data_IF_900472419020
#
_entry.id   IF_900472419020
#
_cell.length_a   1.000
_cell.length_b   1.000
_cell.length_c   1.000
_cell.angle_alpha   90.00
_cell.angle_beta   90.00
_cell.angle_gamma   90.00
#
_symmetry.space_group_name_H-M   'P 1'
#
loop_
_entity.id
_entity.type
_entity.pdbx_description
1 polymer ?
#
# COMPACT_ATOMS: atom_id res chain seq x y z
N UNK A 1 31.23 4.70 -4.22
CA UNK A 1 30.29 4.45 -5.88
C UNK A 1 30.83 4.91 -6.95
N UNK A 2 30.96 4.70 -8.56
CA UNK A 2 31.46 5.54 -9.12
C UNK A 2 30.00 6.03 -9.92
N UNK A 3 29.76 7.34 -10.05
CA UNK A 3 28.58 7.77 -11.02
C UNK A 3 29.34 8.86 -11.78
N UNK A 4 28.76 8.84 -13.55
CA UNK A 4 29.57 10.15 -13.69
C UNK A 4 29.85 10.95 -13.86
N UNK A 5 30.59 12.17 -14.13
CA UNK A 5 30.74 13.35 -13.43
C UNK A 5 29.98 14.13 -13.83
N UNK A 6 29.34 14.44 -12.68
CA UNK A 6 27.92 16.15 -13.20
C UNK A 6 28.87 16.81 -14.01
N UNK A 7 28.00 17.26 -15.05
CA UNK A 7 27.88 18.67 -15.34
C UNK A 7 27.07 19.65 -15.35
N UNK A 8 26.07 20.14 -15.14
CA UNK A 8 25.48 20.43 -14.95
C UNK A 8 23.94 20.17 -13.74
N UNK A 9 23.81 21.16 -12.76
CA UNK A 9 22.64 21.54 -12.32
C UNK A 9 21.67 22.43 -12.28
N UNK A 10 20.22 22.12 -12.00
CA UNK A 10 19.46 23.31 -12.41
C UNK A 10 18.11 22.78 -11.12
N UNK A 11 17.50 23.82 -10.90
CA UNK A 11 15.70 23.43 -10.06
C UNK A 11 15.03 23.65 -11.13
N UNK A 12 14.12 22.50 -11.67
CA UNK A 12 13.40 22.65 -12.14
C UNK A 12 11.65 23.19 -11.26
N UNK A 13 11.62 24.24 -11.45
CA UNK A 13 10.05 25.32 -10.77
C UNK A 13 9.12 24.32 -10.78
N UNK A 14 8.55 23.94 -12.44
CA UNK A 14 7.18 22.94 -12.72
C UNK A 14 7.02 21.46 -11.95
N UNK A 15 8.27 21.27 -11.49
CA UNK A 15 7.86 19.77 -10.98
C UNK A 15 8.98 19.71 -9.25
N UNK A 16 8.78 21.23 -8.85
CA UNK A 16 9.41 21.15 -7.71
C UNK A 16 10.88 20.49 -7.28
N UNK A 17 11.89 20.08 -7.87
CA UNK A 17 12.87 18.87 -8.49
C UNK A 17 14.05 19.79 -8.70
N UNK A 18 15.30 19.87 -8.14
CA UNK A 18 16.45 19.72 -8.40
C UNK A 18 16.78 18.30 -9.57
N UNK A 19 17.40 19.37 -11.09
CA UNK A 19 18.05 18.25 -11.77
C UNK A 19 19.81 18.27 -11.98
N UNK A 20 19.87 16.99 -11.64
CA UNK A 20 21.73 17.04 -12.07
C UNK A 20 21.83 16.26 -13.39
N UNK A 21 22.45 16.99 -14.49
CA UNK A 21 22.91 16.55 -15.72
C UNK A 21 24.11 15.76 -15.59
N UNK A 22 24.64 14.89 -15.93
CA UNK A 22 25.71 14.18 -16.25
C UNK A 22 26.28 14.00 -17.54
N UNK A 23 27.97 14.17 -17.95
CA UNK A 23 28.68 14.37 -18.63
C UNK A 23 28.31 13.35 -19.92
N UNK A 24 27.91 12.31 -19.36
CA UNK A 24 27.70 10.96 -20.36
C UNK A 24 25.78 10.91 -21.13
N UNK A 25 25.31 12.28 -20.56
CA UNK A 25 23.58 12.39 -21.15
C UNK A 25 23.04 11.99 -20.01
N UNK A 26 23.04 11.22 -19.41
CA UNK A 26 21.99 11.21 -18.10
C UNK A 26 21.82 12.00 -17.35
N UNK A 27 20.71 12.15 -16.84
CA UNK A 27 20.29 12.78 -15.51
C UNK A 27 19.12 12.26 -14.44
N UNK A 28 19.32 12.98 -13.49
CA UNK A 28 19.21 12.37 -12.00
C UNK A 28 18.70 13.65 -11.07
N UNK A 29 17.48 13.18 -10.79
CA UNK A 29 16.36 14.04 -10.23
C UNK A 29 15.90 14.04 -9.03
N UNK A 30 15.94 14.76 -7.88
CA UNK A 30 15.47 14.60 -6.74
C UNK A 30 14.76 15.67 -6.08
N UNK A 31 13.96 15.53 -5.76
CA UNK A 31 12.89 16.72 -5.36
C UNK A 31 12.70 17.51 -4.25
N UNK A 32 13.28 18.86 -4.44
CA UNK A 32 13.85 19.86 -3.67
C UNK A 32 13.51 19.84 -2.06
N UNK A 33 12.01 19.72 -2.04
CA UNK A 33 11.56 19.65 -0.58
C UNK A 33 11.94 18.30 0.06
N UNK A 34 12.44 17.22 -0.52
CA UNK A 34 12.91 16.10 0.20
C UNK A 34 14.47 15.98 0.94
N UNK A 35 15.12 17.44 0.57
CA UNK A 35 16.40 17.67 1.04
C UNK A 35 16.14 18.05 1.84
N UNK A 36 17.57 17.94 3.36
CA UNK A 36 17.61 18.56 4.34
C UNK A 36 17.96 20.09 4.49
N UNK A 37 17.35 20.58 5.27
CA UNK A 37 16.91 22.19 4.92
C UNK A 37 16.39 23.02 3.72
N UNK A 38 15.44 22.75 2.75
CA UNK A 38 15.09 22.90 1.61
C UNK A 38 13.66 23.14 1.68
N UNK A 39 13.14 22.01 2.92
CA UNK A 39 11.68 21.62 3.04
C UNK A 39 10.66 23.35 3.37
N UNK A 40 11.41 24.20 3.64
CA UNK A 40 10.85 26.04 3.94
C UNK A 40 11.29 26.40 3.40
N UNK A 41 12.18 26.62 2.00
CA UNK A 41 12.83 27.32 1.56
C UNK A 41 12.21 27.85 0.11
N UNK A 42 12.31 29.56 -0.01
CA UNK A 42 11.58 29.94 -1.09
C UNK A 42 12.28 29.39 -2.48
N UNK A 43 11.49 29.31 -3.51
CA UNK A 43 11.36 28.45 -4.90
C UNK A 43 12.79 29.37 -5.07
N UNK A 44 12.76 31.31 -5.11
CA UNK A 44 13.65 31.46 -5.19
C UNK A 44 15.85 31.12 -4.55
N UNK A 45 15.15 30.52 -3.18
CA UNK A 45 16.25 30.33 -2.51
C UNK A 45 17.12 29.05 -3.25
N UNK A 46 16.07 28.15 -3.67
CA UNK A 46 16.30 26.46 -3.62
C UNK A 46 17.04 26.87 -5.32
N UNK A 47 16.32 28.06 -6.04
CA UNK A 47 16.65 27.76 -7.93
C UNK A 47 18.49 28.55 -7.71
N UNK A 48 18.68 28.80 -6.31
CA UNK A 48 20.80 29.16 -6.51
C UNK A 48 21.38 27.97 -5.92
N UNK A 49 20.70 26.66 -6.55
CA UNK A 49 21.48 25.62 -6.67
C UNK A 49 22.81 25.79 -7.43
N UNK A 50 23.98 25.22 -6.89
CA UNK A 50 25.11 24.98 -7.81
C UNK A 50 25.62 24.08 -7.38
N UNK A 51 26.89 23.81 -8.52
CA UNK A 51 27.51 21.87 -8.87
C UNK A 51 29.09 22.51 -7.31
N UNK A 52 29.35 22.38 -6.27
CA UNK A 52 30.71 21.97 -5.53
C UNK A 52 31.70 21.31 -5.80
N UNK A 53 32.89 21.29 -6.37
CA UNK A 53 34.01 20.61 -6.01
C UNK A 53 33.23 19.16 -7.57
N UNK A 54 32.28 19.09 -8.13
CA UNK A 54 31.90 18.33 -8.86
C UNK A 54 31.28 16.92 -8.19
N UNK A 55 30.90 17.12 -7.14
CA UNK A 55 30.80 15.67 -6.00
C UNK A 55 29.23 16.18 -5.12
N UNK A 56 28.63 17.56 -5.34
CA UNK A 56 28.30 17.79 -4.22
C UNK A 56 26.56 18.63 -5.05
N UNK A 57 26.06 19.29 -4.19
CA UNK A 57 24.76 20.15 -4.51
C UNK A 57 25.51 21.63 -3.34
N UNK A 58 25.17 22.41 -3.60
CA UNK A 58 25.33 23.66 -2.98
C UNK A 58 24.46 24.65 -2.76
N UNK A 59 23.85 25.68 -1.71
CA UNK A 59 23.42 26.60 -2.01
C UNK A 59 24.27 27.30 -0.82
N UNK A 60 24.96 28.44 -1.15
CA UNK A 60 25.26 29.65 -0.45
C UNK A 60 24.53 30.30 0.39
N UNK A 61 23.12 30.60 0.12
CA UNK A 61 22.69 31.73 1.18
C UNK A 61 22.10 31.15 2.18
N UNK A 62 21.48 29.36 1.98
CA UNK A 62 21.31 28.03 3.01
C UNK A 62 22.45 27.95 3.92
N UNK A 63 23.75 28.31 3.45
CA UNK A 63 24.97 27.28 3.89
C UNK A 63 24.48 25.94 3.92
N UNK A 64 23.82 25.27 2.84
CA UNK A 64 23.45 24.15 2.67
C UNK A 64 24.48 22.76 1.74
N UNK A 65 25.30 21.76 1.92
CA UNK A 65 25.55 20.99 1.18
C UNK A 65 25.01 19.73 1.14
N UNK A 66 24.99 19.13 0.38
CA UNK A 66 24.47 17.86 0.25
C UNK A 66 25.37 16.91 -0.96
N UNK A 67 25.59 15.79 -0.70
CA UNK A 67 26.52 14.97 -1.26
C UNK A 67 25.42 13.99 -2.83
N UNK A 68 26.31 14.28 -3.96
CA UNK A 68 25.12 13.70 -4.58
C UNK A 68 25.26 12.46 -4.91
N UNK A 69 26.30 11.53 -4.29
CA UNK A 69 26.48 10.14 -4.24
C UNK A 69 25.94 9.80 -3.07
N UNK A 70 25.30 10.34 -1.87
CA UNK A 70 24.28 10.20 -1.00
C UNK A 70 22.75 10.14 -1.18
N UNK A 71 22.72 11.30 -1.94
CA UNK A 71 21.31 11.64 -2.49
C UNK A 71 21.04 10.48 -4.04
N UNK A 72 21.85 9.84 -4.15
CA UNK A 72 22.04 8.16 -6.04
C UNK A 72 21.70 7.44 -4.62
N UNK A 73 22.42 7.41 -3.48
CA UNK A 73 21.75 5.95 -2.53
C UNK A 73 20.80 6.12 -1.73
N UNK A 74 19.95 7.57 -1.71
CA UNK A 74 18.78 7.42 -1.32
C UNK A 74 18.83 8.41 -0.08
N UNK A 75 20.03 8.50 0.22
CA UNK A 75 20.23 9.73 1.73
C UNK A 75 20.26 10.78 1.85
N UNK A 76 19.25 11.27 2.50
CA UNK A 76 18.92 12.55 1.76
C UNK A 76 19.17 13.69 3.54
N UNK A 77 19.43 12.97 4.41
CA UNK A 77 19.87 13.38 5.57
C UNK A 77 21.44 13.23 5.92
N UNK A 78 21.81 14.35 6.80
CA UNK A 78 23.02 14.43 7.78
C UNK A 78 23.26 14.35 8.88
N UNK A 79 22.93 13.71 9.66
CA UNK A 79 22.86 13.64 11.42
C UNK A 79 21.60 13.08 12.05
N UNK A 80 20.39 12.47 11.35
CA UNK A 80 19.69 11.72 11.99
C UNK A 80 20.37 10.32 12.63
N UNK A 81 21.37 9.67 11.79
CA UNK A 81 21.63 8.45 11.72
C UNK A 81 22.55 8.28 13.11
N UNK A 82 22.61 9.19 14.08
CA UNK A 82 23.65 9.13 15.27
C UNK A 82 22.45 8.64 16.76
N UNK A 83 21.09 8.90 16.46
CA UNK A 83 20.34 8.43 17.33
C UNK A 83 19.71 6.97 17.15
N UNK A 84 20.21 5.97 16.29
CA UNK A 84 19.32 4.77 15.98
C UNK A 84 21.17 3.72 16.12
N UNK A 85 22.10 4.42 16.89
CA UNK A 85 22.69 3.25 17.36
C UNK A 85 23.09 3.36 18.83
N UNK A 86 21.89 3.63 19.74
CA UNK A 86 21.42 2.85 21.30
C UNK A 86 20.91 1.36 20.62
N UNK A 87 21.76 0.10 20.68
CA UNK A 87 21.26 -1.41 20.92
C UNK A 87 20.81 -1.55 22.68
N UNK A 88 19.88 -0.86 22.66
CA UNK A 88 19.37 -1.53 24.03
C UNK A 88 17.64 -0.82 24.10
N UNK A 89 17.16 -1.85 23.14
CA UNK A 89 15.18 -1.83 23.16
C UNK A 89 15.07 -3.23 23.13
N UNK A 90 14.73 -3.91 23.45
CA UNK A 90 13.75 -5.51 23.55
C UNK A 90 13.03 -5.20 22.89
N UNK A 91 12.44 -6.40 21.71
CA UNK A 91 11.28 -6.59 20.82
C UNK A 91 9.93 -5.97 21.35
N UNK A 92 9.53 -5.34 20.71
CA UNK A 92 8.58 -5.09 21.15
C UNK A 92 7.92 -3.54 21.08
N UNK A 93 7.49 -3.18 19.60
CA UNK A 93 6.63 -2.12 18.96
C UNK A 93 7.23 -1.54 17.89
N UNK A 94 6.35 -2.22 16.63
CA UNK A 94 6.23 -1.14 15.29
C UNK A 94 5.83 0.37 15.56
N UNK A 95 7.37 1.19 15.30
CA UNK A 95 7.06 2.24 15.13
C UNK A 95 6.91 3.00 14.12
N UNK A 96 5.41 3.31 13.82
CA UNK A 96 5.21 4.07 12.78
C UNK A 96 5.60 4.90 12.27
N UNK A 97 6.54 5.52 11.51
CA UNK A 97 7.12 6.80 10.84
C UNK A 97 6.40 7.76 11.07
N UNK A 98 6.94 9.13 11.47
CA UNK A 98 5.65 9.95 11.67
C UNK A 98 4.95 10.41 10.64
N UNK A 99 4.00 10.63 11.11
CA UNK A 99 2.87 11.08 9.58
C UNK A 99 3.13 11.99 8.59
N UNK A 100 3.97 13.18 9.00
CA UNK A 100 4.56 14.36 8.14
C UNK A 100 5.42 14.27 7.59
N UNK A 101 6.48 12.33 7.54
CA UNK A 101 7.50 12.44 6.57
C UNK A 101 6.48 11.55 5.84
N UNK A 102 5.39 11.26 5.59
CA UNK A 102 4.99 9.92 4.42
C UNK A 102 3.67 10.58 3.75
N UNK A 103 2.78 11.32 4.65
CA UNK A 103 1.21 11.28 3.92
C UNK A 103 1.70 12.26 2.98
N UNK A 104 2.16 13.19 2.53
CA UNK A 104 2.72 14.08 1.37
C UNK A 104 2.93 13.48 0.27
N UNK A 105 4.15 12.08 0.36
CA UNK A 105 4.77 11.14 -0.56
C UNK A 105 4.15 10.60 -0.76
N UNK A 106 2.80 9.95 -0.21
CA UNK A 106 1.43 9.43 -0.57
C UNK A 106 0.39 9.69 -1.43
N UNK A 107 0.29 11.07 -0.93
CA UNK A 107 -0.81 11.80 -1.53
C UNK A 107 -0.33 12.06 -2.70
N UNK A 108 0.75 12.77 -3.14
CA UNK A 108 1.82 13.35 -4.31
C UNK A 108 1.70 11.63 -5.52
N UNK A 109 2.21 10.71 -4.78
CA UNK A 109 2.50 9.45 -5.37
C UNK A 109 1.10 8.61 -5.93
N UNK A 110 0.18 8.60 -5.27
CA UNK A 110 -1.30 8.10 -5.45
C UNK A 110 -2.01 9.40 -6.64
N UNK A 111 -1.74 10.76 -6.19
CA UNK A 111 -2.67 11.73 -7.24
C UNK A 111 -1.62 11.39 -8.77
N UNK A 112 -0.38 11.16 -8.62
CA UNK A 112 0.44 10.96 -9.59
C UNK A 112 0.19 9.79 -10.80
N UNK A 113 -0.21 8.77 -10.56
CA UNK A 113 -0.33 7.51 -10.60
C UNK A 113 -1.40 6.85 -10.80
N UNK A 114 -3.04 7.66 -10.71
CA UNK A 114 -4.01 6.94 -10.65
C UNK A 114 -4.41 7.78 -12.32
N UNK A 115 -5.39 6.50 -13.06
CA UNK A 115 -5.82 7.05 -13.97
C UNK A 115 -6.72 8.52 -14.02
N UNK A 116 -6.91 9.02 -15.04
CA UNK A 116 -7.24 9.97 -15.36
C UNK A 116 -6.33 11.73 -15.15
N UNK A 117 -6.68 12.65 -14.93
CA UNK A 117 -6.29 13.36 -14.58
C UNK A 117 -6.20 14.54 -12.87
N UNK A 118 -5.43 14.88 -12.21
CA UNK A 118 -5.37 15.74 -11.48
C UNK A 118 -5.13 16.82 -11.37
N UNK A 119 -6.14 17.49 -11.99
CA UNK A 119 -6.68 18.83 -11.76
C UNK A 119 -8.17 18.72 -12.36
N UNK A 120 -8.94 17.71 -12.54
CA UNK A 120 -9.71 17.56 -13.33
C UNK A 120 -10.71 16.48 -12.44
N UNK A 121 -10.75 15.17 -12.59
CA UNK A 121 -10.22 13.41 -12.25
C UNK A 121 -10.04 12.66 -12.17
N UNK A 122 -9.80 11.90 -11.19
CA UNK A 122 -9.14 10.31 -11.50
C UNK A 122 -10.55 9.29 -11.43
N UNK A 123 -10.10 8.34 -12.26
CA UNK A 123 -10.70 7.30 -12.63
C UNK A 123 -10.36 5.75 -12.33
N UNK A 124 -11.15 5.04 -11.68
CA UNK A 124 -10.84 3.56 -10.83
C UNK A 124 -10.90 2.68 -11.94
N UNK A 125 -12.20 2.71 -12.81
CA UNK A 125 -12.79 1.73 -13.90
C UNK A 125 -12.94 0.43 -13.18
N UNK A 126 -13.22 0.23 -11.65
CA UNK A 126 -13.95 -1.21 -10.97
C UNK A 126 -12.73 -1.88 -10.77
N UNK A 127 -11.19 -0.91 -10.92
CA UNK A 127 -9.92 -1.77 -10.77
C UNK A 127 -9.84 -1.35 -9.38
N UNK A 128 -9.43 -2.90 -8.69
CA UNK A 128 -9.04 -2.81 -7.15
C UNK A 128 -8.29 -1.75 -6.49
N UNK A 129 -6.42 -1.53 -7.60
CA UNK A 129 -5.88 -0.94 -6.86
C UNK A 129 -6.25 0.90 -7.28
N UNK A 130 -6.70 0.94 -8.22
CA UNK A 130 -7.22 2.59 -8.36
C UNK A 130 -8.36 2.55 -7.56
N UNK A 131 -9.52 1.77 -7.31
CA UNK A 131 -10.72 2.10 -6.22
C UNK A 131 -10.02 2.41 -4.83
N UNK A 132 -9.59 1.43 -4.57
CA UNK A 132 -8.27 1.99 -2.91
C UNK A 132 -7.61 3.07 -2.82
N UNK A 133 -6.77 3.48 -4.17
CA UNK A 133 -6.35 4.85 -4.39
C UNK A 133 -6.79 6.09 -4.06
N UNK A 134 -8.16 5.70 -5.00
CA UNK A 134 -8.88 7.00 -4.57
C UNK A 134 -10.18 7.12 -3.48
N UNK A 135 -10.44 6.44 -2.73
CA UNK A 135 -10.75 6.00 -1.45
C UNK A 135 -10.19 6.56 -0.65
N UNK A 136 -8.56 6.47 -0.79
CA UNK A 136 -7.33 6.84 -0.23
C UNK A 136 -7.18 8.43 -0.13
N UNK A 137 -7.12 8.67 -0.96
CA UNK A 137 -7.43 10.44 -1.58
C UNK A 137 -8.36 10.97 -0.62
N UNK A 138 -9.78 10.13 -0.73
CA UNK A 138 -10.63 11.01 -0.35
C UNK A 138 -10.71 10.84 1.20
N UNK A 139 -10.29 9.36 1.86
CA UNK A 139 -10.00 9.42 3.20
C UNK A 139 -9.18 10.58 4.15
N UNK A 140 -7.92 10.41 3.26
CA UNK A 140 -7.62 11.57 3.27
C UNK A 140 -7.50 13.34 3.06
N UNK A 141 -8.74 13.68 2.79
CA UNK A 141 -9.34 14.84 2.51
C UNK A 141 -8.74 15.65 1.37
N UNK A 142 -8.51 14.91 0.31
CA UNK A 142 -7.67 15.59 -1.04
C UNK A 142 -8.95 15.46 -2.15
N UNK A 143 -9.72 14.46 -2.04
CA UNK A 143 -10.87 14.18 -3.16
C UNK A 143 -12.26 13.60 -2.43
N UNK A 144 -13.14 13.74 -3.33
CA UNK A 144 -14.56 13.73 -3.44
C UNK A 144 -15.19 12.44 -4.20
N UNK A 145 -15.88 11.55 -3.40
CA UNK A 145 -16.40 10.31 -4.31
C UNK A 145 -16.75 10.91 -5.75
N UNK A 146 -16.83 9.85 -6.58
CA UNK A 146 -17.37 9.94 -7.35
C UNK A 146 -17.83 9.02 -8.34
N UNK A 147 -19.28 8.81 -9.22
CA UNK A 147 -19.50 6.73 -9.18
C UNK A 147 -18.24 6.52 -10.12
N UNK A 148 -17.46 6.82 -10.23
CA UNK A 148 -16.64 6.16 -11.35
C UNK A 148 -14.93 6.24 -10.57
N UNK A 149 -14.72 7.05 -9.61
CA UNK A 149 -13.87 7.60 -9.35
C UNK A 149 -12.96 8.71 -8.27
N UNK A 150 -12.23 9.07 -8.35
CA UNK A 150 -12.55 10.19 -7.16
C UNK A 150 -11.89 11.86 -8.08
N UNK A 151 -12.45 13.13 -7.69
CA UNK A 151 -12.18 14.28 -7.78
C UNK A 151 -11.53 15.47 -6.94
N UNK A 152 -10.34 15.63 -7.45
CA UNK A 152 -9.74 16.87 -6.57
C UNK A 152 -11.28 17.85 -5.70
N UNK A 153 -10.50 18.24 -4.70
CA UNK A 153 -10.91 18.87 -3.83
C UNK A 153 -10.44 20.42 -4.30
N UNK A 154 -10.75 21.65 -4.11
CA UNK A 154 -10.54 22.91 -4.30
C UNK A 154 -9.06 23.43 -2.49
N UNK A 155 -10.26 23.14 -1.81
CA UNK A 155 -8.97 22.96 -0.72
C UNK A 155 -8.95 21.71 0.54
N UNK A 156 -7.76 21.17 -0.31
CA UNK A 156 -7.82 19.90 0.90
C UNK A 156 -7.06 19.98 2.13
N UNK A 157 -7.73 19.73 2.97
CA UNK A 157 -7.28 19.39 4.58
C UNK A 157 -7.20 17.89 4.84
N UNK A 158 -6.34 17.39 5.87
CA UNK A 158 -6.05 16.39 6.07
C UNK A 158 -6.99 16.46 7.38
N UNK A 159 -7.84 14.66 7.57
CA UNK A 159 -8.72 14.55 8.70
C UNK A 159 -8.49 14.65 9.65
N UNK A 160 -9.07 15.05 11.06
CA UNK A 160 -8.29 14.98 12.57
C UNK A 160 -7.94 13.59 12.94
N UNK A 161 -8.63 12.84 12.19
CA UNK A 161 -8.67 11.52 12.38
C UNK A 161 -7.41 10.54 10.76
N UNK A 162 -5.99 10.21 11.34
CA UNK A 162 -5.74 9.81 10.20
C UNK A 162 -6.16 8.52 9.85
N UNK A 163 -6.39 7.64 8.19
CA UNK A 163 -6.12 6.31 8.16
C UNK A 163 -4.93 5.91 8.91
N UNK A 164 -5.15 4.34 8.90
CA UNK A 164 -3.68 3.36 9.07
C UNK A 164 -2.51 3.56 8.29
N UNK A 165 -1.66 3.50 8.67
CA UNK A 165 0.07 3.70 8.35
C UNK A 165 0.18 2.37 7.14
N UNK A 166 -0.64 1.18 7.64
CA UNK A 166 -0.47 0.13 6.82
C UNK A 166 -1.27 -0.44 6.11
N UNK A 167 -2.62 0.43 5.86
CA UNK A 167 -3.19 0.64 5.12
C UNK A 167 -2.52 1.22 4.15
N UNK A 168 -2.56 2.70 4.17
CA UNK A 168 -1.79 3.85 2.96
C UNK A 168 0.05 2.91 2.61
N UNK A 169 0.13 2.36 3.26
CA UNK A 169 1.45 1.47 2.65
C UNK A 169 0.74 0.34 1.90
N UNK A 170 0.07 -0.26 1.92
CA UNK A 170 -0.71 -1.28 1.26
C UNK A 170 -1.41 -0.64 -0.10
N UNK A 171 -1.66 0.48 0.17
CA UNK A 171 -2.55 0.99 -1.31
C UNK A 171 -1.45 1.26 -2.14
N UNK A 172 -0.15 2.47 -1.58
CA UNK A 172 0.74 2.34 -2.42
C UNK A 172 1.47 1.40 -3.07
N UNK A 173 1.60 0.02 -2.38
CA UNK A 173 2.03 -1.33 -3.24
C UNK A 173 1.29 -1.65 -4.18
N UNK A 174 -0.24 -1.65 -4.22
CA UNK A 174 -1.00 -1.96 -5.05
C UNK A 174 -1.12 -1.26 -6.23
N UNK A 175 -1.24 0.06 -5.71
CA UNK A 175 -1.12 0.94 -6.98
C UNK A 175 0.35 1.04 -7.98
N UNK A 176 1.39 0.87 -6.88
CA UNK A 176 2.71 0.53 -7.87
C UNK A 176 2.92 -1.09 -8.61
N UNK A 177 2.29 -2.02 -8.54
CA UNK A 177 2.41 -3.40 -8.84
C UNK A 177 1.10 -3.37 -10.24
N UNK A 178 0.12 -2.24 -9.93
CA UNK A 178 -1.36 -2.18 -11.06
C UNK A 178 -0.07 -1.51 -12.11
N UNK A 179 0.01 -0.98 -12.17
CA UNK A 179 0.78 0.17 -12.29
C UNK A 179 1.98 -0.52 -13.26
N UNK A 180 2.74 -1.56 -12.86
CA UNK A 180 4.00 -1.89 -13.70
C UNK A 180 5.18 -1.03 -13.19
N UNK A 181 4.81 -0.39 -12.28
CA UNK A 181 6.40 0.81 -11.04
C UNK A 181 6.90 -0.32 -10.14
N UNK A 182 6.47 -1.11 -9.70
CA UNK A 182 7.14 -2.55 -9.34
C UNK A 182 6.76 -3.97 -10.11
N UNK A 183 8.03 -4.14 -10.12
CA UNK A 183 8.10 -5.91 -10.59
C UNK A 183 8.90 -6.95 -9.90
N UNK A 184 7.71 -7.44 -9.15
CA UNK A 184 8.45 -8.38 -8.17
C UNK A 184 9.40 -9.44 -9.13
N UNK A 185 10.65 -10.21 -8.43
CA UNK A 185 11.56 -11.09 -8.92
C UNK A 185 10.95 -12.64 -8.37
N UNK A 186 10.86 -13.84 -9.39
CA UNK A 186 11.36 -14.92 -8.89
C UNK A 186 12.56 -15.27 -7.60
N UNK A 187 12.60 -15.71 -7.05
CA UNK A 187 13.52 -16.30 -6.11
C UNK A 187 14.37 -17.48 -6.71
N UNK A 188 15.48 -17.03 -7.89
CA UNK A 188 16.02 -18.41 -8.48
C UNK A 188 16.53 -19.33 -7.99
N UNK A 189 16.03 -20.89 -7.98
CA UNK A 189 16.88 -22.24 -6.94
C UNK A 189 18.47 -21.76 -7.03
N UNK A 190 18.95 -21.26 -8.30
CA UNK A 190 19.88 -22.05 -8.70
C UNK A 190 21.13 -20.71 -7.81
N UNK A 191 20.60 -19.59 -7.40
CA UNK A 191 20.84 -18.68 -6.22
C UNK A 191 21.45 -19.18 -4.97
N UNK A 192 20.35 -20.03 -4.82
CA UNK A 192 20.51 -20.59 -3.58
C UNK A 192 21.85 -21.67 -2.95
N UNK A 193 22.01 -21.97 -4.53
CA UNK A 193 23.26 -23.13 -4.17
C UNK A 193 24.77 -22.39 -4.17
N UNK A 194 24.61 -20.92 -5.17
CA UNK A 194 26.32 -20.14 -4.83
C UNK A 194 26.25 -19.80 -3.36
N UNK A 195 25.42 -19.35 -2.74
CA UNK A 195 25.39 -18.91 -1.44
C UNK A 195 25.49 -19.30 0.10
N UNK A 196 25.73 -21.15 -0.53
CA UNK A 196 26.09 -22.02 0.32
C UNK A 196 27.38 -22.41 0.39
N UNK A 197 28.51 -21.89 -0.43
CA UNK A 197 29.65 -21.95 -0.14
C UNK A 197 30.05 -20.88 1.46
N UNK A 198 30.35 -21.70 1.72
CA UNK A 198 31.83 -21.21 3.28
C UNK A 198 30.87 -20.58 4.26
N UNK A 199 30.89 -21.62 5.20
CA UNK A 199 31.33 -21.56 6.46
C UNK A 199 31.10 -20.80 7.59
N UNK A 200 29.65 -20.26 7.84
CA UNK A 200 28.97 -19.77 8.82
C UNK A 200 27.66 -21.05 9.94
N UNK A 201 28.41 -21.04 10.88
CA UNK A 201 27.51 -22.51 11.72
C UNK A 201 25.76 -21.30 11.99
N UNK A 202 24.94 -22.08 12.38
CA UNK A 202 23.28 -22.23 12.37
C UNK A 202 23.24 -20.68 12.68
N UNK A 203 22.73 -19.81 12.58
CA UNK A 203 21.42 -18.60 12.42
C UNK A 203 20.67 -18.99 11.67
N UNK A 204 19.50 -19.73 11.49
CA UNK A 204 18.42 -19.24 10.47
C UNK A 204 17.84 -18.01 10.23
N UNK A 205 17.97 -16.88 9.62
CA UNK A 205 17.04 -15.88 9.50
C UNK A 205 17.02 -16.16 7.92
N UNK A 206 16.08 -17.16 7.69
CA UNK A 206 15.47 -17.24 6.12
C UNK A 206 14.33 -16.17 6.22
N UNK A 207 14.59 -15.43 5.48
CA UNK A 207 13.19 -14.42 4.85
C UNK A 207 13.37 -13.41 4.03
N UNK A 208 14.06 -12.21 4.43
CA UNK A 208 14.06 -10.95 4.03
C UNK A 208 15.25 -10.89 2.71
N UNK A 209 16.30 -11.94 2.56
CA UNK A 209 17.14 -11.81 1.60
C UNK A 209 16.90 -12.38 0.19
N UNK A 210 15.65 -12.54 0.29
CA UNK A 210 15.18 -13.51 -0.90
C UNK A 210 14.27 -12.52 -1.96
N UNK A 211 13.60 -12.10 -1.12
CA UNK A 211 12.23 -11.08 -1.73
C UNK A 211 12.72 -10.10 -2.80
N UNK A 212 13.56 -10.27 -4.15
CA UNK A 212 13.80 -8.70 -4.93
C UNK A 212 12.79 -8.56 -5.35
N UNK A 213 12.96 -7.49 -5.55
CA UNK A 213 12.15 -6.64 -6.78
C UNK A 213 13.11 -5.43 -7.43
N UNK A 214 12.59 -5.06 -8.30
CA UNK A 214 12.84 -3.62 -9.13
C UNK A 214 11.61 -2.92 -9.35
N UNK A 215 11.67 -1.78 -9.10
CA UNK A 215 11.16 -0.54 -8.87
C UNK A 215 11.52 0.91 -9.53
N UNK A 216 10.79 1.59 -9.30
CA UNK A 216 10.74 2.70 -10.11
C UNK A 216 11.74 4.19 -8.83
N UNK A 217 12.21 4.94 -9.41
CA UNK A 217 12.72 5.85 -8.46
C UNK A 217 11.54 6.42 -7.27
N UNK A 218 10.67 6.75 -7.93
CA UNK A 218 9.64 7.52 -7.37
C UNK A 218 8.93 6.19 -6.33
N UNK A 219 8.21 4.70 -6.73
CA UNK A 219 7.82 3.92 -5.88
C UNK A 219 9.26 3.68 -4.68
N UNK A 220 10.84 3.56 -5.07
CA UNK A 220 11.61 3.37 -3.67
C UNK A 220 11.42 4.25 -3.04
N UNK A 221 11.06 5.73 -3.37
CA UNK A 221 11.22 7.53 -2.35
C UNK A 221 9.64 7.40 -1.28
N UNK A 222 9.06 6.83 -2.30
CA UNK A 222 7.68 6.42 -0.84
C UNK A 222 7.28 5.26 -0.52
N UNK A 223 8.02 4.49 -0.61
CA UNK A 223 8.42 3.18 0.24
C UNK A 223 9.71 3.27 0.97
N UNK A 224 10.50 4.41 1.18
CA UNK A 224 11.58 4.53 2.14
C UNK A 224 10.35 5.85 2.92
N UNK A 225 10.05 6.65 2.75
CA UNK A 225 9.35 7.65 3.44
C UNK A 225 8.05 7.16 4.12
N UNK A 226 7.94 5.37 4.05
CA UNK A 226 7.00 4.93 4.83
C UNK A 226 7.86 3.59 5.23
N UNK A 227 8.92 3.75 5.74
CA UNK A 227 9.48 2.72 6.15
C UNK A 227 9.79 1.27 5.68
N UNK A 228 8.96 1.21 4.36
CA UNK A 228 9.72 0.02 4.11
C UNK A 228 10.34 -0.55 3.35
N UNK A 229 11.32 0.47 3.03
CA UNK A 229 12.62 -0.05 3.02
C UNK A 229 13.79 0.75 3.58
N UNK A 230 14.70 0.11 4.08
CA UNK A 230 15.82 0.88 4.35
C UNK A 230 17.59 0.28 3.09
N UNK A 231 17.66 1.52 2.62
CA UNK A 231 18.64 1.52 1.64
C UNK A 231 17.92 0.82 0.16
N UNK A 232 18.10 -0.55 0.17
CA UNK A 232 17.86 -1.46 -1.07
C UNK A 232 17.35 -2.44 -0.23
N UNK A 233 16.60 -2.51 0.74
CA UNK A 233 16.09 -3.93 1.66
C UNK A 233 14.87 -3.20 2.46
N UNK A 234 14.00 -4.43 1.98
CA UNK A 234 13.29 -4.33 2.64
C UNK A 234 13.25 -4.45 4.06
N UNK A 235 12.59 -3.92 4.81
CA UNK A 235 12.60 -3.45 6.50
C UNK A 235 11.33 -4.81 6.92
N UNK A 236 11.97 -4.94 8.19
CA UNK A 236 10.64 -6.07 8.81
C UNK A 236 8.98 -5.62 8.93
N UNK A 237 9.06 -4.52 9.04
CA UNK A 237 7.60 -3.54 8.65
C UNK A 237 6.90 -3.59 7.53
N UNK A 238 7.74 -3.65 6.56
CA UNK A 238 7.31 -4.11 5.25
C UNK A 238 6.55 -5.58 4.73
N UNK A 239 7.22 -6.25 5.95
CA UNK A 239 6.88 -8.01 5.83
C UNK A 239 5.19 -8.04 5.45
N UNK A 240 4.75 -7.61 6.76
CA UNK A 240 3.29 -8.12 6.75
C UNK A 240 2.45 -6.96 5.72
N UNK A 241 2.70 -5.92 4.87
CA UNK A 241 1.59 -5.22 4.21
C UNK A 241 2.45 -6.50 2.67
N UNK A 242 3.72 -6.66 2.61
CA UNK A 242 4.23 -7.60 1.09
C UNK A 242 3.09 -9.13 1.59
N UNK A 243 3.06 -9.38 2.96
CA UNK A 243 1.55 -10.18 2.69
C UNK A 243 0.18 -10.41 2.42
N UNK A 244 0.10 -8.61 3.10
CA UNK A 244 -1.14 -8.19 2.33
C UNK A 244 -1.15 -8.48 0.10
N UNK A 245 -0.37 -8.04 -0.25
CA UNK A 245 0.25 -8.19 -1.85
C UNK A 245 0.55 -8.85 -2.10
N UNK A 246 0.88 -10.10 -1.22
CA UNK A 246 1.12 -11.92 -1.85
C UNK A 246 1.80 -11.92 -2.87
N UNK A 247 2.70 -11.65 -3.35
CA UNK A 247 3.18 -11.04 -4.98
C UNK A 247 3.25 -12.73 -5.85
N UNK A 248 2.88 -13.55 -6.83
CA UNK A 248 3.01 -15.11 -7.01
C UNK A 248 4.27 -15.40 -7.20
N UNK A 249 5.37 -14.59 -7.84
CA UNK A 249 6.40 -14.86 -7.89
C UNK A 249 7.17 -15.29 -6.41
N UNK A 250 6.94 -14.79 -5.45
CA UNK A 250 7.80 -15.08 -4.15
C UNK A 250 7.51 -16.38 -3.53
N UNK A 251 5.93 -16.73 -3.69
CA UNK A 251 5.10 -17.58 -3.19
C UNK A 251 5.68 -17.69 -1.85
N UNK A 252 4.87 -16.67 -0.73
CA UNK A 252 4.79 -16.28 0.13
C UNK A 252 4.08 -17.44 0.93
N UNK A 253 4.45 -18.53 1.72
CA UNK A 253 3.27 -19.24 2.88
C UNK A 253 3.30 -18.64 3.83
N UNK A 254 2.35 -17.49 3.79
CA UNK A 254 2.83 -16.71 5.39
C UNK A 254 1.46 -17.58 6.35
N UNK A 255 0.28 -18.35 5.51
CA UNK A 255 -0.18 -19.23 6.13
C UNK A 255 0.61 -20.37 7.04
N UNK A 256 1.31 -20.46 6.85
CA UNK A 256 2.25 -21.61 8.02
C UNK A 256 3.22 -21.02 8.93
N UNK A 257 3.50 -19.70 8.96
CA UNK A 257 4.12 -18.78 9.83
C UNK A 257 3.46 -18.79 11.29
N UNK A 258 4.03 -18.99 11.96
CA UNK A 258 4.04 -19.25 13.55
C UNK A 258 2.80 -17.55 13.70
N UNK A 259 3.20 -16.46 13.46
CA UNK A 259 2.54 -15.09 13.02
C UNK A 259 1.07 -15.15 12.65
N UNK A 260 0.65 -15.73 11.89
CA UNK A 260 -0.30 -16.14 11.31
C UNK A 260 -1.54 -17.12 12.28
N UNK A 261 -0.52 -17.99 12.62
CA UNK A 261 -1.13 -19.47 13.20
C UNK A 261 -1.38 -18.64 14.63
N UNK A 262 -0.91 -17.63 15.19
CA UNK A 262 -1.33 -17.25 16.32
C UNK A 262 -2.27 -16.38 16.80
N UNK A 263 -2.14 -15.43 14.96
CA UNK A 263 -3.84 -14.61 14.79
C UNK A 263 -4.77 -15.15 14.17
N UNK A 264 -4.67 -16.17 13.69
CA UNK A 264 -5.99 -17.29 13.60
C UNK A 264 -5.95 -17.56 14.83
N UNK A 265 -5.63 -18.40 16.22
CA UNK A 265 -5.91 -18.49 17.61
C UNK A 265 -6.80 -17.36 18.25
N UNK A 266 -6.27 -16.29 18.11
CA UNK A 266 -6.73 -14.71 18.66
C UNK A 266 -7.97 -14.67 18.03
N UNK A 267 -7.86 -14.43 16.86
CA UNK A 267 -9.33 -14.36 15.85
C UNK A 267 -10.55 -14.87 16.53
N UNK A 268 -9.97 -16.41 16.53
CA UNK A 268 -11.21 -17.84 16.66
C UNK A 268 -11.67 -17.53 18.24
N UNK A 269 -10.69 -16.51 19.11
CA UNK A 269 -10.86 -17.17 20.44
C UNK A 269 -11.69 -15.58 21.22
N UNK A 270 -10.84 -14.53 20.57
CA UNK A 270 -12.09 -12.96 20.70
C UNK A 270 -12.73 -12.50 19.72
N UNK A 271 -13.30 -13.19 18.60
CA UNK A 271 -14.48 -12.68 17.58
C UNK A 271 -15.38 -11.73 18.73
N UNK A 272 -15.68 -10.60 18.33
CA UNK A 272 -16.71 -9.55 19.24
C UNK A 272 -17.89 -10.13 18.87
N UNK A 273 -19.38 -10.14 19.58
CA UNK A 273 -20.33 -10.28 19.45
C UNK A 273 -21.27 -9.91 18.29
N UNK A 274 -20.95 -8.48 18.14
CA UNK A 274 -21.25 -7.82 16.89
C UNK A 274 -20.75 -8.72 15.78
N UNK A 275 -19.83 -8.88 15.57
CA UNK A 275 -19.07 -9.41 14.35
C UNK A 275 -19.98 -10.94 14.11
N UNK A 276 -19.96 -11.52 15.20
CA UNK A 276 -20.28 -12.84 15.26
C UNK A 276 -22.13 -12.86 14.97
N UNK A 277 -22.74 -11.74 15.11
CA UNK A 277 -23.37 -11.61 14.54
C UNK A 277 -24.10 -11.28 13.44
N UNK A 278 -23.15 -10.46 12.76
CA UNK A 278 -23.04 -10.68 11.42
C UNK A 278 -23.08 -11.60 10.58
N UNK A 279 -21.63 -12.59 11.46
CA UNK A 279 -21.71 -13.56 10.24
C UNK A 279 -22.75 -14.35 10.26
N UNK A 280 -23.40 -14.85 11.57
CA UNK A 280 -24.61 -15.31 11.30
C UNK A 280 -26.14 -14.84 10.26
N UNK A 281 -25.80 -13.49 10.34
CA UNK A 281 -26.73 -12.79 9.69
C UNK A 281 -26.20 -13.14 7.97
N UNK A 282 -24.95 -13.38 7.51
CA UNK A 282 -24.52 -13.26 6.53
C UNK A 282 -24.57 -15.04 6.30
N UNK A 283 -24.41 -15.64 6.71
CA UNK A 283 -24.41 -17.15 6.90
C UNK A 283 -26.21 -17.89 6.85
N UNK A 284 -27.06 -16.87 6.88
CA UNK A 284 -28.46 -17.26 6.73
C UNK A 284 -29.29 -16.66 5.70
N UNK A 285 -29.41 -17.54 4.43
CA UNK A 285 -29.82 -17.30 3.17
C UNK A 285 -31.55 -17.80 3.56
N UNK A 286 -32.21 -16.45 3.73
CA UNK A 286 -33.54 -15.89 5.01
C UNK A 286 -34.26 -16.12 3.09
N UNK A 287 -35.92 -16.38 3.66
CA UNK A 287 -36.45 -16.48 2.48
C UNK A 287 -36.47 -14.95 1.84
N UNK A 288 -36.90 -13.82 2.78
CA UNK A 288 -36.76 -12.40 2.19
C UNK A 288 -35.43 -12.08 1.11
N UNK A 289 -34.32 -12.54 1.44
CA UNK A 289 -32.89 -12.51 1.09
C UNK A 289 -33.20 -12.85 -0.12
N UNK A 290 -33.83 -14.25 -0.53
CA UNK A 290 -34.18 -14.94 -2.11
C UNK A 290 -35.29 -14.31 -2.66
N UNK A 291 -36.43 -13.64 -1.94
CA UNK A 291 -37.25 -12.41 -2.91
C UNK A 291 -36.78 -11.65 -3.40
N UNK A 292 -35.46 -10.77 -2.25
CA UNK A 292 -35.22 -9.36 -2.60
C UNK A 292 -33.93 -9.59 -4.01
N UNK A 293 -33.45 -10.87 -4.20
CA UNK A 293 -32.69 -11.39 -5.45
C UNK A 293 -33.21 -11.82 -6.43
N UNK A 294 -34.93 -12.18 -6.42
CA UNK A 294 -35.91 -13.00 -7.11
C UNK A 294 -36.28 -11.51 -8.32
N UNK A 295 -36.43 -10.98 -7.11
CA UNK A 295 -36.82 -9.58 -8.12
C UNK A 295 -35.84 -8.25 -8.96
N UNK A 296 -34.38 -8.96 -8.34
CA UNK A 296 -32.92 -7.83 -9.69
C UNK A 296 -33.39 -8.14 -10.70
N UNK A 297 -34.13 -9.12 -11.14
CA UNK A 297 -34.65 -9.26 -12.80
C UNK A 297 -35.20 -8.43 -13.03
N UNK A 298 -36.01 -7.48 -12.61
CA UNK A 298 -36.67 -6.09 -13.46
C UNK A 298 -35.91 -4.83 -12.59
N UNK A 299 -34.85 -4.22 -13.38
CA UNK A 299 -34.63 -2.74 -13.28
C UNK A 299 -35.29 -1.94 -13.48
N UNK A 300 -36.21 -1.16 -13.48
CA UNK A 300 -37.41 -0.49 -13.83
C UNK A 300 -36.54 1.12 -14.48
N UNK A 301 -35.07 0.89 -13.98
CA UNK A 301 -35.13 2.48 -14.38
C UNK A 301 -33.85 2.62 -15.91
N UNK A 302 -33.78 1.98 -16.51
CA UNK A 302 -33.46 1.63 -17.84
C UNK A 302 -34.47 2.74 -18.93
N UNK A 303 -34.76 3.63 -18.44
CA UNK A 303 -35.68 4.29 -19.60
C UNK A 303 -35.08 5.03 -20.76
N UNK A 304 -34.03 3.81 -21.30
CA UNK A 304 -33.23 4.55 -22.52
C UNK A 304 -32.90 3.12 -23.47
N UNK A 305 -33.14 1.68 -23.43
CA UNK A 305 -32.76 0.84 -23.73
C UNK A 305 -34.12 0.33 -24.75
N UNK A 306 -34.11 0.79 -26.30
CA UNK A 306 -34.57 -0.34 -27.04
C UNK A 306 -33.50 -1.58 -27.52
N UNK A 307 -33.64 -2.38 -26.66
CA UNK A 307 -33.38 -3.88 -26.73
C UNK A 307 -32.86 -4.74 -25.45
N UNK A 308 -33.42 -4.87 -24.18
CA UNK A 308 -33.15 -5.20 -23.46
C UNK A 308 -33.41 -6.83 -23.92
N UNK A 309 -32.77 -7.98 -23.63
CA UNK A 309 -32.84 -9.08 -24.03
C UNK A 309 -33.07 -9.66 -22.60
N UNK A 310 -34.55 -9.68 -22.78
CA UNK A 310 -35.06 -10.70 -20.95
C UNK A 310 -34.48 -11.88 -20.60
N UNK A 311 -33.26 -11.58 -20.06
CA UNK A 311 -32.88 -13.13 -19.60
C UNK A 311 -33.68 -13.91 -18.68
N UNK A 312 -33.80 -15.30 -19.22
CA UNK A 312 -34.62 -16.66 -18.72
C UNK A 312 -34.94 -16.23 -17.02
N UNK A 313 -35.85 -16.17 -16.44
CA UNK A 313 -35.80 -16.57 -14.95
C UNK A 313 -35.15 -17.10 -14.44
N UNK A 314 -34.06 -16.73 -13.38
CA UNK A 314 -33.02 -17.49 -12.41
C UNK A 314 -34.14 -18.53 -11.83
N UNK A 315 -33.56 -20.08 -11.98
CA UNK A 315 -33.78 -20.97 -11.18
C UNK A 315 -33.54 -20.80 -9.35
N UNK A 316 -34.50 -21.29 -8.44
CA UNK A 316 -34.26 -21.06 -7.35
C UNK A 316 -32.48 -21.45 -6.32
N UNK A 317 -32.11 -22.13 -6.85
CA UNK A 317 -30.51 -22.59 -7.18
C UNK A 317 -29.89 -21.53 -7.55
N UNK A 318 -30.09 -21.00 -8.78
CA UNK A 318 -29.26 -19.87 -9.62
C UNK A 318 -29.03 -18.45 -8.60
N UNK A 319 -30.60 -18.32 -7.68
CA UNK A 319 -30.70 -17.71 -6.63
C UNK A 319 -30.13 -17.42 -5.73
N UNK A 320 -29.80 -19.01 -4.96
CA UNK A 320 -29.14 -19.71 -3.87
C UNK A 320 -27.79 -18.74 -4.61
N UNK A 321 -26.89 -19.55 -5.17
CA UNK A 321 -26.12 -19.49 -5.96
C UNK A 321 -25.35 -17.84 -6.12
N UNK A 322 -26.57 -16.85 -6.38
CA UNK A 322 -26.20 -15.06 -6.88
C UNK A 322 -25.85 -14.91 -4.81
N UNK A 323 -26.85 -15.24 -4.15
CA UNK A 323 -27.32 -14.95 -2.68
C UNK A 323 -25.73 -15.19 -2.29
N UNK A 324 -25.77 -16.41 -2.15
CA UNK A 324 -23.56 -16.95 -2.04
C UNK A 324 -22.32 -15.88 -2.21
N UNK A 325 -22.79 -15.56 -3.48
CA UNK A 325 -21.66 -15.60 -4.08
C UNK A 325 -21.44 -13.99 -3.53
N UNK A 326 -22.93 -13.21 -3.33
CA UNK A 326 -22.95 -11.71 -2.38
C UNK A 326 -22.21 -11.64 -1.16
N UNK A 327 -22.60 -13.12 -0.55
CA UNK A 327 -22.55 -12.61 0.61
C UNK A 327 -21.18 -13.37 1.55
N UNK A 328 -20.17 -13.82 0.77
CA UNK A 328 -18.78 -13.68 0.24
C UNK A 328 -18.11 -12.35 0.95
N UNK A 329 -18.44 -11.67 -0.19
CA UNK A 329 -17.48 -10.40 -0.08
C UNK A 329 -18.17 -9.66 1.08
N UNK A 330 -19.17 -9.93 1.60
CA UNK A 330 -20.14 -9.05 2.79
C UNK A 330 -18.70 -9.84 4.32
N UNK A 331 -18.73 -11.04 4.16
CA UNK A 331 -17.67 -11.96 5.27
C UNK A 331 -16.09 -11.33 4.87
N UNK A 332 -15.71 -11.32 3.86
CA UNK A 332 -14.54 -10.72 3.45
C UNK A 332 -14.31 -9.49 3.49
N UNK A 333 -15.67 -8.24 3.91
CA UNK A 333 -15.28 -6.68 4.13
C UNK A 333 -15.26 -6.70 5.65
N UNK A 334 -16.33 -7.90 6.46
CA UNK A 334 -15.44 -7.68 8.09
C UNK A 334 -14.48 -7.84 8.45
N UNK A 335 -13.45 -8.40 7.68
CA UNK A 335 -12.63 -8.59 7.69
C UNK A 335 -11.39 -7.52 7.67
N UNK A 336 -11.78 -7.29 5.98
CA UNK A 336 -11.00 -5.54 5.87
C UNK A 336 -11.52 -4.24 6.30
N UNK A 337 -12.46 -4.38 7.23
CA UNK A 337 -12.45 -2.74 8.36
C UNK A 337 -12.49 -3.67 9.61
N UNK A 338 -12.10 -4.59 10.23
CA UNK A 338 -12.02 -4.95 11.56
C UNK A 338 -10.85 -5.94 11.82
N UNK A 339 -9.91 -6.14 11.20
CA UNK A 339 -9.26 -7.14 11.69
C UNK A 339 -7.59 -6.56 10.81
N UNK A 340 -6.60 -6.48 12.16
CA UNK A 340 -5.41 -6.55 11.46
C UNK A 340 -4.66 -7.79 11.53
N UNK A 341 -3.35 -8.23 11.27
CA UNK A 341 -2.77 -9.41 11.94
C UNK A 341 -1.60 -9.08 13.21
N UNK A 342 -1.53 -7.55 13.28
CA UNK A 342 -0.42 -7.48 14.58
C UNK A 342 -1.96 -6.51 16.00
N UNK A 343 -3.10 -6.05 15.46
CA UNK A 343 -3.67 -6.09 16.15
C UNK A 343 -5.52 -6.54 16.42
N UNK A 344 -5.40 -8.02 15.80
CA UNK A 344 -6.41 -8.62 16.25
C UNK A 344 -7.65 -8.00 15.22
N UNK A 345 -8.86 -8.31 16.18
CA UNK A 345 -10.26 -7.47 15.97
C UNK A 345 -10.03 -5.61 16.55
N UNK A 346 -10.35 -4.90 15.40
CA UNK A 346 -10.02 -3.94 15.30
C UNK A 346 -11.37 -3.60 16.84
N UNK A 347 -11.17 -2.62 17.62
CA UNK A 347 -11.94 -1.57 18.58
C UNK A 347 -12.50 -0.77 17.42
N UNK A 348 -14.13 -0.12 17.68
CA UNK A 348 -14.62 0.72 16.81
C UNK A 348 -14.20 2.12 16.39
N UNK A 349 -13.11 2.85 17.60
CA UNK A 349 -12.39 4.07 17.62
C UNK A 349 -10.79 3.54 16.14
N UNK A 350 -10.54 2.16 16.55
CA UNK A 350 -9.78 1.82 15.66
C UNK A 350 -9.73 1.49 13.92
N UNK A 351 -10.86 0.66 14.24
CA UNK A 351 -12.05 0.37 13.00
C UNK A 351 -12.62 1.97 12.16
N UNK A 352 -12.42 3.23 12.66
CA UNK A 352 -12.59 4.34 11.77
C UNK A 352 -11.41 4.62 11.13
N UNK A 353 -10.07 4.44 11.37
CA UNK A 353 -9.07 4.73 11.01
C UNK A 353 -8.71 3.00 9.95
N UNK A 354 -9.35 2.57 9.95
CA UNK A 354 -9.03 1.58 8.33
C UNK A 354 -9.46 1.81 7.62
N UNK A 355 -8.79 1.21 6.05
CA UNK A 355 -9.15 1.59 4.94
C UNK A 355 -9.33 0.20 4.82
N UNK A 356 -10.09 -0.06 3.82
CA UNK A 356 -11.17 -1.16 3.42
C UNK A 356 -10.60 -1.25 2.04
N UNK A 357 -9.02 -2.37 2.07
CA UNK A 357 -8.33 -2.76 0.97
C UNK A 357 -9.05 -4.21 0.78
N UNK A 358 -9.91 -3.78 -0.07
CA UNK A 358 -10.66 -5.06 -1.36
C UNK A 358 -9.61 -6.15 -1.58
N UNK A 359 -10.04 -7.24 -1.62
CA UNK A 359 -9.21 -8.21 -2.20
C UNK A 359 -7.68 -8.49 -1.50
N UNK A 360 -7.33 -8.05 -0.26
CA UNK A 360 -6.15 -8.28 0.37
C UNK A 360 -6.23 -9.95 0.73
N UNK A 361 -5.16 -10.75 -0.14
CA UNK A 361 -4.63 -11.78 0.05
C UNK A 361 -4.62 -11.84 1.85
N UNK A 362 -4.06 -11.47 2.72
CA UNK A 362 -3.86 -11.94 4.24
C UNK A 362 -5.22 -11.79 4.92
N UNK A 363 -6.22 -10.65 4.80
CA UNK A 363 -7.50 -10.84 5.42
C UNK A 363 -8.75 -11.73 4.90
N UNK A 364 -8.43 -12.26 3.42
CA UNK A 364 -9.10 -13.18 2.77
C UNK A 364 -8.76 -14.56 3.20
N UNK A 365 -7.24 -14.85 3.70
CA UNK A 365 -6.77 -15.84 4.22
C UNK A 365 -7.20 -16.28 5.42
N UNK A 366 -6.95 -14.92 6.40
CA UNK A 366 -7.66 -15.30 7.71
C UNK A 366 -9.28 -15.60 7.94
N UNK A 367 -10.34 -15.03 6.90
CA UNK A 367 -11.46 -15.02 7.21
C UNK A 367 -11.69 -16.60 6.46
N UNK A 368 -11.12 -17.07 5.86
CA UNK A 368 -10.92 -18.41 5.42
C UNK A 368 -10.84 -19.56 6.24
N UNK A 369 -9.83 -19.30 7.03
CA UNK A 369 -9.16 -19.80 8.10
C UNK A 369 -9.79 -19.80 9.46
N UNK A 370 -10.49 -18.67 9.43
CA UNK A 370 -11.58 -18.42 10.65
C UNK A 370 -13.01 -19.53 10.57
N UNK A 371 -13.07 -18.85 9.35
CA UNK A 371 -14.84 -19.50 8.81
C UNK A 371 -14.59 -21.59 8.94
N UNK A 372 -13.51 -22.31 8.75
CA UNK A 372 -13.13 -23.31 8.46
C UNK A 372 -13.24 -23.43 9.89
N UNK A 373 -13.09 -23.16 10.81
CA UNK A 373 -12.71 -23.70 12.26
C UNK A 373 -14.16 -23.21 13.57
N UNK A 374 -14.64 -22.31 12.72
CA UNK A 374 -15.31 -21.64 14.19
C UNK A 374 -16.88 -21.95 13.26
N UNK A 375 -17.07 -21.99 11.28
CA UNK A 375 -18.48 -22.58 11.20
C UNK A 375 -18.50 -23.86 10.26
N UNK A 376 -18.08 -25.04 10.41
CA UNK A 376 -17.86 -25.73 9.65
C UNK A 376 -18.91 -26.66 9.25
N UNK A 377 -20.38 -26.02 9.89
CA UNK A 377 -21.16 -26.52 8.97
C UNK A 377 -21.42 -25.46 7.65
N UNK A 378 -21.19 -24.60 7.87
CA UNK A 378 -20.94 -23.49 6.31
C UNK A 378 -19.70 -23.52 5.62
N UNK A 379 -19.47 -24.47 4.60
CA UNK A 379 -18.33 -24.71 4.39
C UNK A 379 -18.30 -23.67 2.75
N UNK A 380 -19.05 -23.31 2.50
CA UNK A 380 -19.09 -22.01 1.63
C UNK A 380 -18.72 -20.70 1.88
N UNK A 381 -17.84 -20.37 3.12
CA UNK A 381 -17.61 -19.20 4.31
C UNK A 381 -16.22 -19.63 4.23
N UNK A 382 -15.78 -20.66 4.03
CA UNK A 382 -14.15 -21.08 3.93
C UNK A 382 -14.15 -20.79 2.29
N UNK A 383 -14.50 -20.56 1.30
CA UNK A 383 -14.21 -21.15 -0.31
C UNK A 383 -13.30 -19.60 -0.58
#
# INVERSE_FOLDING_TARGET
>A
MSYPPPSHVRYDRRYGAIVIEFHNGSAFVVPARSLEGLANASEAEIAKVELHDGSALHWETLDLRHEIGLLMEGVFETEALKVMQNPSAGPGLVEEPPPAVWIGQVIEFLSNNLPGDRESAWQHDFVTAYQIACETLIVLGQAEETTHGAMPRNDPELPDILPRWDDLATAVVYLAAQNGLITFLASDEATQSELLGAGFEDARQRGREMWAARASPEVTSVFRSLGLLDGNGWTAESETILWRENPAEWRIDFKNDPRFIRALDDACAHMPDSIRAEVDGIAQITDEAIALHGDRAIDPDEEGSESVMRLPPKTPEQVREGIRWSRRHDFDELFYKFWRIDDGWLSPDQAKRALEIFNDPLAIAMRKAVAARLYPHWPHLAE
#
